data_IF_867197554305
#
_entry.id   IF_867197554305
#
_cell.length_a   1.000
_cell.length_b   1.000
_cell.length_c   1.000
_cell.angle_alpha   90.00
_cell.angle_beta   90.00
_cell.angle_gamma   90.00
#
_symmetry.space_group_name_H-M   'P 1'
#
loop_
_entity.id
_entity.type
_entity.pdbx_description
1 polymer ?
#
# COMPACT_ATOMS: atom_id res chain seq x y z
N UNK A 1 74.22 33.82 -33.43
CA UNK A 1 74.18 32.52 -32.21
C UNK A 1 72.54 32.84 -32.04
N UNK A 2 71.38 32.22 -32.51
CA UNK A 2 69.76 32.58 -32.39
C UNK A 2 69.13 31.81 -31.46
N UNK A 3 68.72 31.89 -30.21
CA UNK A 3 68.22 31.53 -29.33
C UNK A 3 66.64 31.25 -29.40
N UNK A 4 65.99 30.25 -30.00
CA UNK A 4 64.35 29.95 -30.61
C UNK A 4 64.10 29.59 -29.31
N UNK A 5 63.44 30.59 -28.80
CA UNK A 5 62.34 30.61 -27.40
C UNK A 5 61.03 29.75 -28.03
N UNK A 6 60.91 28.65 -27.39
CA UNK A 6 59.58 27.69 -27.50
C UNK A 6 58.56 27.83 -26.81
N UNK A 7 57.35 28.69 -27.00
CA UNK A 7 56.24 28.79 -25.84
C UNK A 7 55.35 27.91 -26.60
N UNK A 8 55.26 27.09 -24.99
CA UNK A 8 54.22 25.78 -24.66
C UNK A 8 53.38 26.46 -24.41
N UNK A 9 52.02 26.27 -24.78
CA UNK A 9 50.55 27.18 -24.77
C UNK A 9 49.43 25.79 -23.85
N UNK A 10 49.29 26.22 -22.86
CA UNK A 10 48.66 25.08 -22.34
C UNK A 10 47.22 25.53 -22.21
N UNK A 11 46.83 24.54 -23.33
CA UNK A 11 45.20 24.60 -23.33
C UNK A 11 44.75 23.74 -22.03
N UNK A 12 43.87 24.87 -21.50
CA UNK A 12 42.82 24.00 -20.37
C UNK A 12 41.45 23.70 -21.10
N UNK A 13 41.22 22.09 -21.12
CA UNK A 13 39.85 21.82 -21.52
C UNK A 13 38.99 22.22 -20.29
N UNK A 14 38.10 22.84 -20.32
CA UNK A 14 36.69 22.89 -19.63
C UNK A 14 35.62 21.56 -19.81
N UNK A 15 36.07 20.66 -18.87
CA UNK A 15 34.89 19.96 -18.99
C UNK A 15 33.71 20.16 -18.31
N UNK A 16 32.80 20.67 -18.90
CA UNK A 16 31.62 20.48 -18.04
C UNK A 16 30.61 19.60 -18.49
N UNK A 17 30.89 19.17 -17.30
CA UNK A 17 29.91 18.04 -16.43
C UNK A 17 28.42 18.34 -16.96
N UNK A 18 27.50 18.18 -17.35
CA UNK A 18 26.32 17.90 -17.71
C UNK A 18 25.97 16.71 -16.73
N UNK A 19 25.23 17.51 -15.13
CA UNK A 19 24.56 16.88 -14.62
C UNK A 19 23.54 15.98 -15.19
N UNK A 20 23.66 15.07 -14.99
CA UNK A 20 22.81 13.73 -14.76
C UNK A 20 21.27 13.86 -14.64
N UNK A 21 20.15 14.79 -14.92
CA UNK A 21 19.25 14.91 -13.40
C UNK A 21 18.59 13.59 -13.61
N UNK A 22 18.81 12.90 -12.61
CA UNK A 22 17.91 11.44 -11.82
C UNK A 22 16.58 11.72 -12.76
N UNK A 23 16.04 10.19 -13.33
CA UNK A 23 14.98 10.02 -14.03
C UNK A 23 13.50 10.60 -13.02
N UNK A 24 12.89 11.26 -13.42
CA UNK A 24 11.62 11.90 -12.51
C UNK A 24 11.04 10.61 -12.57
N UNK A 25 10.82 9.81 -11.07
CA UNK A 25 9.85 8.71 -11.39
C UNK A 25 8.98 9.55 -12.04
N UNK A 26 7.83 8.63 -12.88
CA UNK A 26 7.12 8.88 -13.70
C UNK A 26 5.58 8.58 -12.69
N UNK A 27 4.65 9.48 -12.21
CA UNK A 27 3.74 9.63 -11.94
C UNK A 27 2.75 8.36 -11.91
N UNK A 28 2.63 7.85 -11.01
CA UNK A 28 1.94 6.45 -10.73
C UNK A 28 0.18 6.67 -11.77
N UNK A 29 -0.09 6.10 -12.76
CA UNK A 29 -1.77 6.00 -13.43
C UNK A 29 -2.09 6.27 -11.86
N UNK A 30 -3.81 7.17 -12.67
CA UNK A 30 -4.56 6.90 -11.65
C UNK A 30 -5.83 6.11 -12.53
N UNK A 31 -6.46 5.14 -11.75
CA UNK A 31 -6.97 4.18 -12.17
C UNK A 31 -8.47 4.88 -12.07
N UNK A 32 -8.96 5.45 -11.02
CA UNK A 32 -10.21 6.14 -10.46
C UNK A 32 -11.11 5.96 -9.18
N UNK A 33 -11.82 6.81 -9.07
CA UNK A 33 -12.18 7.09 -7.38
C UNK A 33 -12.28 5.61 -7.33
N UNK A 34 -11.57 5.80 -5.44
CA UNK A 34 -11.40 4.09 -5.03
C UNK A 34 -13.07 4.33 -4.51
N UNK A 35 -13.23 2.78 -4.70
CA UNK A 35 -14.41 2.39 -4.04
C UNK A 35 -14.69 3.33 -2.61
N UNK A 36 -16.04 3.91 -2.31
CA UNK A 36 -16.10 4.39 -0.75
C UNK A 36 -16.78 2.60 0.33
N UNK A 37 -16.24 2.63 1.64
CA UNK A 37 -16.57 1.76 2.53
C UNK A 37 -16.86 2.17 3.84
N UNK A 38 -17.83 2.12 4.42
CA UNK A 38 -17.61 2.23 6.08
C UNK A 38 -18.03 0.65 6.28
N UNK A 39 -16.86 0.36 7.37
CA UNK A 39 -16.97 -0.81 7.83
C UNK A 39 -16.49 -0.73 9.31
N UNK A 40 -16.86 -1.82 10.00
CA UNK A 40 -15.94 -2.38 11.58
C UNK A 40 -15.20 -2.27 11.61
N UNK A 41 -14.27 -1.68 12.30
CA UNK A 41 -12.83 -2.32 13.07
C UNK A 41 -12.70 -3.24 13.89
N UNK A 42 -11.99 -3.84 14.60
CA UNK A 42 -11.13 -4.92 15.37
C UNK A 42 -11.30 -3.96 17.15
N UNK A 43 -11.66 -2.51 17.07
CA UNK A 43 -11.79 -1.91 17.79
C UNK A 43 -13.26 -1.42 17.94
N UNK A 44 -14.16 -2.02 17.50
CA UNK A 44 -15.75 -2.07 17.02
C UNK A 44 -16.05 -0.33 16.57
N UNK A 45 -15.12 0.61 16.46
CA UNK A 45 -14.99 1.71 15.86
C UNK A 45 -16.03 1.81 14.38
N UNK A 46 -16.10 2.52 13.70
CA UNK A 46 -16.73 2.73 12.53
C UNK A 46 -15.69 3.22 11.59
N UNK A 47 -15.58 2.72 10.80
CA UNK A 47 -13.83 3.43 9.93
C UNK A 47 -14.19 3.59 8.28
N UNK A 48 -14.05 4.64 7.60
CA UNK A 48 -14.82 4.83 6.37
C UNK A 48 -13.51 5.19 5.65
N UNK A 49 -13.23 5.41 4.21
CA UNK A 49 -12.59 5.69 3.54
C UNK A 49 -12.19 7.03 3.47
N UNK A 50 -13.27 7.68 4.00
CA UNK A 50 -13.68 9.06 3.73
C UNK A 50 -12.61 9.76 5.23
N UNK A 51 -12.45 8.98 6.41
CA UNK A 51 -11.69 9.21 7.57
C UNK A 51 -10.25 9.20 7.43
N UNK A 52 -10.15 8.36 5.96
CA UNK A 52 -8.18 8.39 5.73
C UNK A 52 -7.80 9.29 4.84
N UNK A 53 -9.00 10.28 4.53
CA UNK A 53 -8.24 11.13 3.60
C UNK A 53 -7.18 12.11 4.09
N UNK A 54 -5.98 12.72 3.71
CA UNK A 54 -4.80 12.91 3.49
C UNK A 54 -3.68 12.10 3.34
N UNK A 55 -4.32 10.46 3.62
CA UNK A 55 -3.18 9.49 3.71
C UNK A 55 -2.93 8.82 2.24
N UNK A 56 -1.77 8.00 2.13
CA UNK A 56 -1.92 6.81 1.41
C UNK A 56 -2.54 5.34 1.96
N UNK A 57 -3.70 5.34 1.44
CA UNK A 57 -4.58 4.17 2.09
C UNK A 57 -3.61 2.75 1.14
N UNK A 58 -3.37 1.84 1.80
CA UNK A 58 -2.97 -0.05 1.56
C UNK A 58 -4.01 -0.60 1.82
N UNK A 59 -4.80 -1.04 1.13
CA UNK A 59 -6.07 -1.81 1.12
C UNK A 59 -6.29 -3.13 0.69
N UNK A 60 -5.78 -4.56 1.19
CA UNK A 60 -5.78 -6.18 1.08
C UNK A 60 -7.27 -6.56 1.34
N UNK A 61 -7.63 -7.61 1.63
CA UNK A 61 -8.54 -8.77 1.71
C UNK A 61 -7.79 -9.64 2.31
N UNK A 62 -8.56 -10.75 3.05
CA UNK A 62 -8.10 -11.72 4.20
C UNK A 62 -9.34 -12.33 4.65
N UNK A 63 -9.03 -13.32 5.08
CA UNK A 63 -9.81 -14.23 6.54
C UNK A 63 -9.06 -14.86 7.56
N UNK A 64 -9.38 -14.91 8.76
CA UNK A 64 -8.58 -15.51 9.66
C UNK A 64 -8.17 -16.64 9.85
N UNK A 65 -9.23 -17.61 9.11
CA UNK A 65 -8.94 -19.06 9.30
C UNK A 65 -8.04 -19.58 7.49
N UNK A 66 -7.27 -18.77 6.85
CA UNK A 66 -6.69 -18.83 5.88
C UNK A 66 -5.66 -19.21 6.29
N UNK A 67 -4.99 -20.60 6.28
CA UNK A 67 -3.73 -21.02 6.52
C UNK A 67 -2.58 -20.66 5.63
N UNK A 68 -2.47 -20.45 4.73
CA UNK A 68 -1.63 -20.13 3.23
C UNK A 68 -1.23 -18.71 3.10
N UNK A 69 -1.81 -18.38 2.54
CA UNK A 69 -1.61 -17.06 1.55
C UNK A 69 -1.97 -15.97 2.46
N UNK A 70 -2.83 -15.78 3.22
CA UNK A 70 -3.25 -14.55 3.84
C UNK A 70 -2.29 -14.30 5.45
N UNK A 71 -1.54 -15.37 5.72
CA UNK A 71 -0.88 -15.25 6.86
C UNK A 71 0.50 -14.20 5.70
N UNK A 72 0.82 -15.16 4.74
CA UNK A 72 2.42 -14.20 3.75
C UNK A 72 2.14 -13.11 3.86
N UNK A 73 1.26 -12.39 3.19
CA UNK A 73 0.21 -11.43 2.93
C UNK A 73 0.25 -10.30 4.24
N UNK A 74 -0.32 -10.84 5.40
CA UNK A 74 -0.05 -10.00 6.39
C UNK A 74 1.19 -9.77 6.79
N UNK A 75 2.32 -10.77 6.88
CA UNK A 75 3.78 -10.57 7.24
C UNK A 75 4.13 -9.91 6.66
N UNK A 76 3.90 -9.37 5.05
CA UNK A 76 4.40 -8.70 4.22
C UNK A 76 4.26 -7.49 4.62
N UNK A 77 2.86 -7.24 5.13
CA UNK A 77 2.40 -5.88 5.42
C UNK A 77 3.22 -5.36 6.45
N UNK A 78 3.22 -6.28 7.45
CA UNK A 78 3.96 -5.73 8.78
C UNK A 78 5.25 -5.55 8.69
N UNK A 79 5.98 -6.23 7.80
CA UNK A 79 7.27 -5.87 6.81
C UNK A 79 7.51 -4.26 6.19
N UNK A 80 6.37 -4.15 5.55
CA UNK A 80 6.38 -2.71 5.11
C UNK A 80 6.21 -1.05 6.58
N UNK A 81 5.08 -2.01 7.47
CA UNK A 81 4.88 -1.29 8.54
C UNK A 81 6.32 -0.77 9.29
N UNK A 82 6.94 -1.64 9.53
CA UNK A 82 8.30 -1.45 9.91
C UNK A 82 9.11 -0.47 9.06
N UNK A 83 9.28 -0.81 7.54
CA UNK A 83 9.91 0.27 6.53
C UNK A 83 9.79 1.82 6.61
N UNK A 84 8.06 2.13 6.78
CA UNK A 84 7.73 3.15 6.48
C UNK A 84 8.45 3.95 7.82
N UNK A 85 8.50 3.59 9.37
CA UNK A 85 8.63 4.23 9.98
C UNK A 85 8.30 5.17 10.51
N UNK A 86 8.11 6.57 10.74
CA UNK A 86 7.47 7.10 11.07
C UNK A 86 6.50 8.03 10.26
N UNK A 87 6.43 7.39 8.72
CA UNK A 87 5.56 8.14 7.85
C UNK A 87 4.21 7.10 8.13
N UNK A 88 4.34 5.43 8.92
CA UNK A 88 3.25 4.76 9.21
C UNK A 88 2.25 5.27 10.36
N UNK A 89 1.21 4.97 10.38
CA UNK A 89 -0.03 6.08 10.97
C UNK A 89 -0.37 7.25 10.77
N UNK A 90 0.54 8.31 10.23
CA UNK A 90 0.69 9.42 10.12
C UNK A 90 0.47 9.90 8.41
N UNK A 91 1.05 9.26 7.62
CA UNK A 91 0.73 9.58 6.68
C UNK A 91 -0.11 8.24 5.68
N UNK A 92 0.49 7.41 5.87
CA UNK A 92 0.50 5.77 5.42
C UNK A 92 -0.69 5.49 6.55
N UNK A 93 -1.79 4.50 5.95
CA UNK A 93 -3.00 3.95 7.01
C UNK A 93 -2.71 2.56 6.10
N UNK A 94 -2.95 1.26 6.77
CA UNK A 94 -3.28 0.31 6.57
C UNK A 94 -4.62 -0.28 6.43
N UNK A 95 -5.34 -0.63 5.66
CA UNK A 95 -6.66 -1.32 6.03
C UNK A 95 -6.77 -3.08 5.54
N UNK A 96 -7.13 -4.09 6.43
CA UNK A 96 -7.28 -5.84 5.54
C UNK A 96 -9.06 -5.59 6.46
N UNK A 97 -9.55 -5.96 4.79
CA UNK A 97 -10.91 -6.16 4.95
C UNK A 97 -11.13 -7.75 5.24
N UNK A 98 -11.99 -8.32 6.00
CA UNK A 98 -11.98 -9.65 5.63
C UNK A 98 -13.52 -9.96 4.91
N UNK A 99 -13.29 -11.47 3.97
CA UNK A 99 -14.08 -12.12 3.50
C UNK A 99 -14.97 -12.99 4.02
N UNK A 100 -14.90 -13.14 5.64
CA UNK A 100 -15.52 -14.49 6.15
C UNK A 100 -16.21 -13.06 7.19
N UNK A 101 -17.20 -12.39 7.36
CA UNK A 101 -17.54 -11.50 8.37
C UNK A 101 -18.48 -12.34 9.20
N UNK A 102 -18.61 -13.77 9.08
CA UNK A 102 -19.62 -14.26 9.90
C UNK A 102 -19.08 -15.41 11.24
N UNK A 103 -17.19 -15.54 10.49
CA UNK A 103 -16.76 -15.83 11.61
C UNK A 103 -15.60 -14.86 12.30
N UNK A 104 -15.06 -14.17 11.46
CA UNK A 104 -13.94 -12.50 11.37
C UNK A 104 -14.57 -11.60 12.50
N UNK A 105 -15.20 -11.65 13.81
CA UNK A 105 -15.62 -11.06 14.49
C UNK A 105 -14.55 -9.47 14.72
N UNK A 106 -14.98 -8.63 15.10
CA UNK A 106 -13.86 -7.61 15.91
C UNK A 106 -12.89 -8.02 16.61
N UNK A 107 -13.19 -8.80 17.75
CA UNK A 107 -12.29 -9.39 18.91
C UNK A 107 -11.37 -11.01 18.03
N UNK A 108 -11.76 -11.29 17.06
CA UNK A 108 -11.37 -12.52 15.97
C UNK A 108 -10.12 -11.71 15.34
N UNK A 109 -10.26 -10.63 14.71
CA UNK A 109 -9.55 -9.71 13.74
C UNK A 109 -8.54 -8.82 14.99
N UNK A 110 -8.76 -8.65 15.61
CA UNK A 110 -8.10 -8.32 16.95
C UNK A 110 -6.80 -8.93 16.89
N UNK A 111 -7.24 -9.75 17.20
CA UNK A 111 -5.97 -11.48 17.89
C UNK A 111 -5.31 -11.57 16.46
N UNK A 112 -6.16 -11.85 15.80
CA UNK A 112 -5.16 -11.90 14.51
C UNK A 112 -4.07 -10.49 14.10
N UNK A 113 -4.38 -9.46 14.52
CA UNK A 113 -3.63 -8.61 14.11
C UNK A 113 -2.82 -8.45 15.11
N UNK A 114 -2.83 -8.74 16.00
CA UNK A 114 -1.96 -9.04 17.03
C UNK A 114 -0.36 -9.91 16.72
N UNK A 115 -1.36 -10.90 16.81
CA UNK A 115 -0.22 -11.96 16.57
C UNK A 115 0.75 -11.84 15.30
N UNK A 116 0.20 -11.31 14.09
CA UNK A 116 0.75 -10.78 13.08
C UNK A 116 1.69 -9.30 13.29
N UNK A 117 2.01 -8.77 14.45
CA UNK A 117 2.25 -7.92 14.59
C UNK A 117 2.07 -6.19 14.29
N UNK A 118 1.14 -6.60 13.80
CA UNK A 118 0.28 -5.15 13.87
C UNK A 118 0.01 -4.22 14.51
N UNK A 119 0.15 -2.74 14.13
CA UNK A 119 0.09 -1.24 14.91
C UNK A 119 -0.56 -0.74 15.10
N UNK A 120 -1.89 -1.11 15.41
CA UNK A 120 -3.56 -0.68 15.48
C UNK A 120 -3.29 0.76 14.94
N UNK A 121 -3.01 1.72 15.40
CA UNK A 121 -2.44 3.41 15.54
C UNK A 121 -2.37 3.49 13.91
N UNK A 122 -2.09 2.53 12.95
CA UNK A 122 -1.78 2.81 11.42
C UNK A 122 -2.51 1.45 10.42
N UNK A 123 -2.85 0.60 10.82
CA UNK A 123 -3.57 0.00 10.68
C UNK A 123 -4.79 -1.07 11.35
N UNK A 124 -5.95 -0.94 10.61
CA UNK A 124 -7.61 -1.01 10.64
C UNK A 124 -7.67 -2.39 10.32
N UNK A 125 -8.02 -3.55 11.00
CA UNK A 125 -8.80 -5.07 10.50
C UNK A 125 -10.18 -4.69 10.38
N UNK A 126 -10.78 -4.90 9.52
CA UNK A 126 -12.19 -4.23 9.41
C UNK A 126 -13.00 -5.99 8.80
N UNK A 127 -14.60 -5.63 9.32
CA UNK A 127 -15.48 -6.54 9.39
C UNK A 127 -16.84 -6.00 8.92
N UNK A 128 -17.94 -6.22 8.54
CA UNK A 128 -19.37 -5.69 8.84
C UNK A 128 -20.25 -6.93 8.58
N UNK A 129 -21.62 -6.72 7.73
CA UNK A 129 -22.38 -7.81 8.06
C UNK A 129 -21.96 -8.05 6.68
N UNK A 130 -22.03 -9.34 6.42
CA UNK A 130 -21.81 -9.95 4.74
C UNK A 130 -22.63 -9.17 3.72
N UNK A 131 -23.65 -8.34 3.48
CA UNK A 131 -24.19 -7.89 2.37
C UNK A 131 -22.66 -6.36 2.21
N UNK A 132 -22.89 -6.11 3.30
CA UNK A 132 -21.10 -4.53 3.36
C UNK A 132 -20.46 -5.38 2.99
N UNK A 133 -19.87 -6.49 3.27
CA UNK A 133 -18.40 -7.33 2.88
C UNK A 133 -18.35 -7.54 1.34
N UNK A 134 -19.80 -8.11 1.19
CA UNK A 134 -19.85 -8.31 -0.88
C UNK A 134 -20.00 -7.03 -1.31
N UNK A 135 -20.59 -6.44 -1.46
CA UNK A 135 -20.79 -5.04 -1.86
C UNK A 135 -19.02 -4.29 -2.18
N UNK A 136 -18.34 -4.13 -1.16
CA UNK A 136 -16.87 -3.28 -1.29
C UNK A 136 -15.85 -4.91 -1.76
N UNK A 137 -15.74 -5.65 -1.56
CA UNK A 137 -15.45 -6.54 -2.25
C UNK A 137 -15.49 -6.73 -3.57
N UNK A 138 -16.61 -6.81 -3.97
CA UNK A 138 -17.44 -6.44 -5.99
C UNK A 138 -16.63 -5.55 -5.86
N UNK A 139 -17.13 -4.00 -5.41
CA UNK A 139 -16.36 -2.99 -6.25
C UNK A 139 -14.67 -2.59 -6.13
N UNK A 140 -14.31 -3.52 -5.43
CA UNK A 140 -12.91 -3.38 -5.41
C UNK A 140 -12.38 -4.74 -6.07
N UNK A 141 -13.19 -5.32 -6.91
CA UNK A 141 -12.53 -6.02 -7.75
C UNK A 141 -12.43 -7.62 -7.27
N UNK A 142 -12.72 -8.06 -6.09
CA UNK A 142 -12.50 -9.38 -5.74
C UNK A 142 -14.05 -10.12 -5.24
N UNK A 143 -13.51 -11.09 -6.14
CA UNK A 143 -14.47 -12.48 -6.17
C UNK A 143 -14.17 -13.32 -5.47
N UNK A 144 -15.34 -13.76 -4.36
CA UNK A 144 -14.76 -14.93 -3.52
C UNK A 144 -16.13 -16.04 -3.36
N UNK A 145 -15.64 -17.01 -2.71
CA UNK A 145 -16.70 -18.41 -2.68
C UNK A 145 -16.00 -18.91 -1.77
N UNK A 146 -17.50 -19.38 -0.66
CA UNK A 146 -17.34 -20.61 0.20
C UNK A 146 -17.50 -22.24 -0.81
N UNK A 147 -15.78 -22.38 -0.10
CA UNK A 147 -15.69 -24.22 -0.75
C UNK A 147 -16.68 -24.83 0.58
N UNK A 148 -16.76 -25.73 -0.34
CA UNK A 148 -17.80 -27.34 0.65
C UNK A 148 -16.94 -27.49 2.04
N UNK A 149 -15.64 -27.15 1.54
CA UNK A 149 -14.56 -27.95 3.00
C UNK A 149 -14.65 -26.78 3.84
N UNK A 150 -15.40 -25.14 3.90
CA UNK A 150 -15.46 -23.83 4.36
C UNK A 150 -14.23 -22.98 4.71
N UNK A 151 -13.17 -22.87 3.44
CA UNK A 151 -12.62 -22.59 3.15
C UNK A 151 -13.04 -21.50 2.13
N UNK A 152 -12.05 -19.83 1.88
CA UNK A 152 -12.79 -19.23 0.85
C UNK A 152 -11.45 -19.05 -0.24
N UNK A 153 -12.22 -19.47 -1.42
CA UNK A 153 -11.49 -19.04 -2.59
C UNK A 153 -11.79 -17.33 -2.81
N UNK A 154 -10.43 -16.90 -3.40
CA UNK A 154 -11.08 -14.91 -3.55
C UNK A 154 -10.18 -14.88 -4.12
N UNK A 155 -10.45 -13.77 -4.99
CA UNK A 155 -8.89 -13.64 -5.62
C UNK A 155 -8.37 -11.99 -4.79
N UNK A 156 -6.79 -12.38 -4.74
CA UNK A 156 -6.15 -11.62 -3.79
C UNK A 156 -5.82 -10.41 -4.76
N UNK A 157 -5.82 -8.76 -4.13
CA UNK A 157 -5.61 -7.76 -4.38
C UNK A 157 -5.52 -6.73 -3.36
N UNK A 158 -4.07 -5.96 -3.60
CA UNK A 158 -3.53 -5.05 -2.63
C UNK A 158 -3.73 -3.58 -3.53
N UNK A 159 -4.56 -2.82 -3.03
CA UNK A 159 -4.84 -1.83 -3.26
C UNK A 159 -4.73 -0.95 -3.20
N UNK A 160 -3.85 0.48 -3.61
CA UNK A 160 -2.71 1.53 -3.25
C UNK A 160 -4.09 2.53 -3.40
N UNK A 161 -4.01 4.02 -2.27
CA UNK A 161 -5.10 4.66 -2.57
C UNK A 161 -4.35 6.10 -2.10
N UNK A 162 -4.54 6.99 -3.44
CA UNK A 162 -3.71 8.54 -2.89
C UNK A 162 -4.38 8.94 -1.89
N UNK A 163 -3.55 10.15 -1.11
CA UNK A 163 -4.42 10.97 -0.28
C UNK A 163 -5.43 11.87 -0.79
N UNK A 164 -5.87 11.82 -1.98
CA UNK A 164 -7.28 12.69 -2.67
C UNK A 164 -7.87 11.62 -2.61
N UNK A 165 -7.84 10.13 -2.65
CA UNK A 165 -8.78 9.27 -2.85
C UNK A 165 -8.97 8.58 -3.61
N UNK A 166 -7.76 8.77 -5.08
CA UNK A 166 -7.91 7.82 -5.63
C UNK A 166 -7.33 6.56 -5.94
N UNK A 167 -7.46 5.62 -6.69
CA UNK A 167 -7.21 4.15 -6.68
C UNK A 167 -5.82 4.66 -7.77
N UNK A 168 -4.97 4.01 -7.53
CA UNK A 168 -3.50 4.21 -8.21
C UNK A 168 -3.29 3.15 -8.69
N UNK A 169 -2.65 2.33 -7.69
CA UNK A 169 -2.17 0.85 -8.18
C UNK A 169 -2.85 -0.68 -7.50
N UNK A 170 -3.29 -1.68 -8.38
CA UNK A 170 -3.97 -2.60 -7.76
C UNK A 170 -2.47 -3.82 -7.96
N UNK A 171 -2.08 -4.24 -6.96
CA UNK A 171 -1.46 -5.76 -7.17
C UNK A 171 -2.49 -6.91 -7.47
N UNK A 172 -2.09 -7.55 -8.21
CA UNK A 172 -2.87 -9.15 -8.44
C UNK A 172 -1.98 -9.84 -7.69
N UNK A 173 -2.71 -10.85 -6.89
CA UNK A 173 -2.34 -11.99 -5.82
C UNK A 173 -1.19 -11.49 -4.86
N UNK A 174 -0.34 -12.16 -4.24
CA UNK A 174 0.87 -11.89 -3.17
C UNK A 174 2.10 -12.29 -3.29
N UNK A 175 2.22 -12.38 -4.86
CA UNK A 175 3.55 -12.47 -5.08
C UNK A 175 4.51 -11.05 -5.25
N UNK A 176 4.09 -10.18 -5.45
CA UNK A 176 4.67 -8.63 -5.88
C UNK A 176 6.11 -8.40 -4.73
N UNK A 177 6.81 -7.70 -4.98
CA UNK A 177 7.43 -7.48 -4.05
C UNK A 177 7.35 -6.34 -3.06
N UNK A 178 7.68 -6.25 -1.75
CA UNK A 178 7.20 -5.72 -1.10
C UNK A 178 8.16 -4.33 -1.09
N UNK A 179 9.29 -4.01 -1.91
CA UNK A 179 10.21 -3.06 -2.37
C UNK A 179 8.92 -2.50 -3.64
N UNK A 180 8.55 -2.73 -4.25
CA UNK A 180 7.93 -2.36 -5.32
C UNK A 180 6.97 -1.38 -4.71
N UNK A 181 5.81 -2.35 -4.03
CA UNK A 181 4.98 -1.24 -3.43
C UNK A 181 5.27 -0.66 -1.88
N UNK A 182 6.49 -0.28 -1.63
CA UNK A 182 6.90 0.65 -0.54
C UNK A 182 7.49 1.38 -1.35
N UNK A 183 7.69 1.47 -2.97
CA UNK A 183 8.23 3.04 -3.75
C UNK A 183 7.31 3.37 -3.83
N UNK A 184 6.35 2.60 -4.81
CA UNK A 184 4.93 3.58 -4.95
C UNK A 184 4.36 4.13 -3.84
N UNK A 185 4.15 3.18 -2.61
CA UNK A 185 3.57 4.28 -1.79
C UNK A 185 4.94 5.84 -1.26
N UNK A 186 5.94 5.88 -1.28
CA UNK A 186 6.64 6.58 -1.16
C UNK A 186 5.99 7.70 -2.24
N UNK A 187 5.84 7.11 -3.39
CA UNK A 187 6.08 8.38 -4.77
C UNK A 187 4.93 9.26 -4.21
N UNK A 188 3.70 8.08 -4.00
CA UNK A 188 2.50 8.76 -3.75
C UNK A 188 2.43 10.12 -2.36
N UNK A 189 3.59 9.84 -1.88
CA UNK A 189 3.89 10.63 -0.69
C UNK A 189 4.50 11.70 -0.60
N UNK A 190 5.39 11.81 -2.27
CA UNK A 190 5.74 12.68 -2.81
C UNK A 190 5.05 13.83 -3.43
N UNK A 191 3.57 13.34 -3.89
CA UNK A 191 2.87 14.17 -4.70
C UNK A 191 1.61 14.80 -3.39
N UNK A 192 1.72 14.45 -2.22
CA UNK A 192 1.36 15.29 -1.17
C UNK A 192 1.44 16.37 -0.95
N UNK A 193 2.64 17.13 -1.07
CA UNK A 193 3.15 18.34 -0.86
C UNK A 193 2.22 19.35 -1.16
N UNK A 194 1.66 20.50 -0.05
CA UNK A 194 0.47 21.29 -0.51
C UNK A 194 1.15 22.09 -1.36
N UNK A 195 0.55 22.79 -2.47
CA UNK A 195 0.65 23.45 -3.39
C UNK A 195 0.67 25.13 -2.64
#
# INVERSE_FOLDING_TARGET
MIRRAIVLGAMAALVSGTADAAPKSEALPTIGPAPAFTLTAQDERRVSLADLRGKVVVLTFIYTTCTDTCPLLTAKMAGLQRRLGADFAQRVFFVSVTVDPERDTPAVLKGYGAAHGARFEGWAFLTGTPAEIRDVAKRYGIFYKKTARGDIDHTFLTSVIDPRGLLRVQYMGVRFEPTELLNDVRSLLGDAKPR
#
